data_IF_683602535988
#
_entry.id   IF_683602535988
#
_cell.length_a   1.000
_cell.length_b   1.000
_cell.length_c   1.000
_cell.angle_alpha   90.00
_cell.angle_beta   90.00
_cell.angle_gamma   90.00
#
_symmetry.space_group_name_H-M   'P 1'
#
loop_
_entity.id
_entity.type
_entity.pdbx_description
1 polymer ?
#
# COMPACT_ATOMS: atom_id res chain seq x y z
N UNK A 1 -4.34 -34.64 27.09
CA UNK A 1 -4.10 -34.48 27.99
C UNK A 1 -3.00 -33.40 28.51
N UNK A 2 -2.38 -33.32 29.23
CA UNK A 2 -1.86 -31.54 30.09
C UNK A 2 -1.31 -30.76 29.24
N UNK A 3 -0.02 -31.68 28.19
CA UNK A 3 0.25 -30.91 26.88
C UNK A 3 -0.56 -29.67 25.82
N UNK A 4 -1.26 -30.73 25.48
CA UNK A 4 -2.24 -30.21 24.76
C UNK A 4 -2.82 -28.49 25.28
N UNK A 5 -3.47 -29.31 26.72
CA UNK A 5 -3.67 -27.60 27.56
C UNK A 5 -2.91 -26.90 27.58
N UNK A 6 -1.27 -27.13 28.00
CA UNK A 6 -0.53 -26.20 27.98
C UNK A 6 -0.17 -25.18 26.72
N UNK A 7 -0.50 -26.40 25.38
CA UNK A 7 -0.10 -25.39 24.06
C UNK A 7 -1.21 -24.21 23.75
N UNK A 8 -2.55 -24.98 24.13
CA UNK A 8 -3.54 -24.00 23.97
C UNK A 8 -3.22 -22.76 24.67
N UNK A 9 -3.07 -23.18 25.84
CA UNK A 9 -2.57 -22.12 26.97
C UNK A 9 -1.67 -20.71 26.81
N UNK A 10 -0.53 -21.50 26.22
CA UNK A 10 0.27 -20.68 25.29
C UNK A 10 -0.54 -19.77 24.11
N UNK A 11 -0.84 -20.10 23.33
CA UNK A 11 -1.27 -19.70 22.34
C UNK A 11 -2.66 -18.61 22.93
N UNK A 12 -3.52 -18.93 23.92
CA UNK A 12 -4.51 -18.07 24.32
C UNK A 12 -3.66 -16.64 24.74
N UNK A 13 -2.09 -16.73 25.53
CA UNK A 13 -1.54 -16.06 26.18
C UNK A 13 -0.93 -14.82 25.27
N UNK A 14 -0.50 -15.55 23.87
CA UNK A 14 0.17 -15.45 22.55
C UNK A 14 -1.32 -13.82 22.57
N UNK A 15 -2.35 -14.47 21.97
CA UNK A 15 -3.69 -13.63 21.65
C UNK A 15 -3.45 -12.01 22.39
N UNK A 16 -3.59 -12.78 24.01
CA UNK A 16 -3.74 -11.55 24.68
C UNK A 16 -2.73 -10.83 25.19
N UNK A 17 -1.35 -11.44 24.78
CA UNK A 17 -0.15 -9.98 24.55
C UNK A 17 -0.55 -8.95 23.29
N UNK A 18 -0.44 -9.95 22.58
CA UNK A 18 -0.46 -8.94 20.81
C UNK A 18 -1.72 -7.91 21.24
N UNK A 19 -3.08 -8.80 21.58
CA UNK A 19 -4.29 -7.48 21.47
C UNK A 19 -3.86 -6.63 22.42
N UNK A 20 -3.40 -6.98 23.92
CA UNK A 20 -2.62 -5.66 24.73
C UNK A 20 -1.17 -5.11 24.28
N UNK A 21 -0.82 -5.18 22.94
CA UNK A 21 0.30 -4.57 22.15
C UNK A 21 1.61 -4.63 23.12
N UNK A 22 1.68 -5.93 23.87
CA UNK A 22 2.58 -6.40 24.52
C UNK A 22 3.90 -7.61 23.72
N UNK A 23 4.32 -7.00 22.35
CA UNK A 23 5.10 -7.81 22.11
C UNK A 23 5.86 -7.89 22.51
N UNK A 24 7.05 -7.56 23.52
CA UNK A 24 8.01 -7.83 23.37
C UNK A 24 8.06 -9.05 24.71
N UNK A 25 6.96 -9.09 25.73
CA UNK A 25 6.63 -10.26 25.95
C UNK A 25 6.32 -11.73 25.30
N UNK A 26 5.46 -10.96 24.55
CA UNK A 26 5.37 -12.35 23.37
C UNK A 26 6.55 -12.88 23.29
N UNK A 27 7.16 -12.32 22.34
CA UNK A 27 8.74 -12.64 21.76
C UNK A 27 9.27 -13.08 22.77
N UNK A 28 9.21 -12.74 23.93
CA UNK A 28 10.38 -13.70 25.41
C UNK A 28 9.39 -15.44 25.75
N UNK A 29 8.33 -15.45 25.30
CA UNK A 29 7.53 -16.38 25.52
C UNK A 29 7.53 -17.28 24.81
N UNK A 30 8.02 -17.35 23.27
CA UNK A 30 8.21 -18.02 22.10
C UNK A 30 9.09 -19.36 22.53
N UNK A 31 10.03 -19.25 23.35
CA UNK A 31 11.37 -20.29 23.48
C UNK A 31 10.47 -20.92 24.37
N UNK A 32 9.40 -20.89 25.49
CA UNK A 32 9.07 -21.74 26.57
C UNK A 32 7.56 -22.57 25.18
N UNK A 33 6.62 -21.61 24.90
CA UNK A 33 5.93 -21.98 23.91
C UNK A 33 6.14 -23.25 22.54
N UNK A 34 7.21 -22.86 22.22
CA UNK A 34 8.23 -24.17 21.23
C UNK A 34 8.70 -25.10 22.16
N UNK A 35 9.32 -25.72 23.32
CA UNK A 35 9.21 -26.33 24.02
C UNK A 35 7.97 -27.31 24.19
N UNK A 36 7.02 -26.58 24.75
CA UNK A 36 5.66 -27.18 25.18
C UNK A 36 5.05 -27.83 24.17
N UNK A 37 5.64 -27.38 22.55
CA UNK A 37 5.26 -27.92 21.58
C UNK A 37 5.58 -29.21 21.28
N UNK A 38 7.50 -29.29 21.74
CA UNK A 38 8.14 -30.31 21.52
C UNK A 38 8.31 -31.34 22.51
N UNK A 39 7.85 -31.09 23.48
CA UNK A 39 7.02 -32.21 24.78
C UNK A 39 5.87 -32.49 24.18
N UNK A 40 4.54 -31.84 23.78
CA UNK A 40 3.48 -32.09 23.18
C UNK A 40 3.61 -33.19 22.18
N UNK A 41 4.26 -32.98 21.09
CA UNK A 41 4.97 -33.83 20.02
C UNK A 41 5.61 -35.54 20.23
N UNK A 42 6.56 -35.07 21.46
CA UNK A 42 7.18 -36.19 22.29
C UNK A 42 6.22 -37.33 22.80
N UNK A 43 5.83 -36.86 23.81
CA UNK A 43 4.39 -37.44 24.31
C UNK A 43 3.14 -38.44 23.57
N UNK A 44 2.66 -37.58 22.59
CA UNK A 44 1.76 -38.05 21.43
C UNK A 44 2.42 -38.74 20.64
N UNK A 45 3.75 -39.00 20.49
CA UNK A 45 4.40 -40.03 18.87
C UNK A 45 3.81 -39.06 17.82
N UNK A 46 3.64 -38.12 17.65
CA UNK A 46 3.32 -37.52 16.25
C UNK A 46 3.78 -36.28 16.46
N UNK A 47 3.49 -35.73 15.32
CA UNK A 47 3.85 -34.16 14.90
C UNK A 47 2.42 -33.51 15.33
N UNK A 48 2.75 -31.83 15.71
CA UNK A 48 1.11 -31.06 16.11
C UNK A 48 1.29 -30.22 15.31
N UNK A 49 0.80 -30.13 14.07
CA UNK A 49 0.57 -29.11 13.12
C UNK A 49 -0.17 -27.77 13.69
N UNK A 50 -1.11 -28.37 14.32
CA UNK A 50 -2.33 -27.56 15.41
C UNK A 50 -1.40 -26.58 15.65
N UNK A 51 -0.78 -26.79 16.99
CA UNK A 51 -0.14 -26.40 17.99
C UNK A 51 1.11 -25.29 17.23
N UNK A 52 1.89 -25.85 16.08
CA UNK A 52 2.73 -25.31 15.71
C UNK A 52 2.05 -23.73 14.59
N UNK A 53 1.24 -24.17 13.80
CA UNK A 53 0.22 -23.55 13.32
C UNK A 53 -0.01 -21.88 13.85
N UNK A 54 -0.35 -22.60 15.53
CA UNK A 54 -1.08 -21.56 15.90
C UNK A 54 -0.16 -20.42 16.78
N UNK A 55 1.28 -21.17 17.03
CA UNK A 55 2.60 -20.11 17.11
C UNK A 55 3.05 -19.66 16.31
N UNK A 56 2.59 -20.20 15.09
CA UNK A 56 3.30 -19.25 13.53
C UNK A 56 2.35 -17.87 13.22
N UNK A 57 0.93 -18.04 13.37
CA UNK A 57 -0.29 -17.25 13.38
C UNK A 57 0.11 -15.96 14.13
N UNK A 58 0.78 -16.32 15.71
CA UNK A 58 0.60 -15.53 16.74
C UNK A 58 2.07 -14.28 16.34
N UNK A 59 2.87 -14.88 15.62
CA UNK A 59 3.97 -14.27 15.24
C UNK A 59 4.20 -13.52 13.84
N UNK A 60 3.43 -14.13 12.99
CA UNK A 60 3.36 -13.41 12.20
C UNK A 60 2.35 -12.39 12.15
N UNK A 61 1.75 -12.39 12.55
CA UNK A 61 0.70 -11.19 13.30
C UNK A 61 1.45 -10.40 14.04
N UNK A 62 2.02 -10.78 15.25
CA UNK A 62 2.96 -10.10 16.22
C UNK A 62 3.80 -9.30 14.73
N UNK A 63 4.66 -9.66 13.86
CA UNK A 63 5.39 -9.06 13.03
C UNK A 63 4.61 -8.16 12.40
N UNK A 64 3.69 -8.68 11.51
CA UNK A 64 2.75 -7.78 10.79
C UNK A 64 2.59 -6.33 12.27
N UNK A 65 2.24 -6.37 13.20
CA UNK A 65 1.93 -5.43 13.78
C UNK A 65 3.22 -4.52 14.30
N UNK A 66 4.28 -4.95 14.34
CA UNK A 66 5.30 -4.09 14.73
C UNK A 66 6.16 -3.77 13.53
N UNK A 67 5.66 -4.26 11.91
CA UNK A 67 5.70 -3.84 10.10
C UNK A 67 7.46 -4.21 10.36
N UNK A 68 7.23 -5.69 10.61
CA UNK A 68 8.72 -6.24 10.22
C UNK A 68 7.96 -7.24 9.13
N UNK A 69 8.04 -7.13 8.04
CA UNK A 69 7.18 -7.82 6.98
C UNK A 69 8.11 -8.64 6.52
N UNK A 70 9.02 -8.75 6.94
CA UNK A 70 10.23 -9.98 6.42
C UNK A 70 9.87 -11.10 7.07
N UNK A 71 10.39 -10.47 8.64
CA UNK A 71 9.68 -12.11 8.99
C UNK A 71 8.84 -12.44 9.27
N UNK A 72 7.37 -11.87 9.24
CA UNK A 72 6.70 -11.73 9.04
C UNK A 72 5.79 -12.63 7.92
N UNK A 73 6.64 -12.66 6.45
CA UNK A 73 6.85 -13.49 5.39
C UNK A 73 7.35 -14.75 5.34
N UNK A 74 8.41 -15.00 6.50
CA UNK A 74 8.97 -16.05 7.02
C UNK A 74 8.22 -17.04 7.42
N UNK A 75 6.99 -16.43 8.32
CA UNK A 75 6.56 -17.50 9.28
C UNK A 75 4.77 -17.60 8.84
N UNK A 76 4.68 -16.74 7.65
CA UNK A 76 3.88 -17.08 6.45
C UNK A 76 3.89 -18.22 6.02
N UNK A 77 5.54 -18.09 5.19
CA UNK A 77 5.96 -19.31 4.56
C UNK A 77 5.91 -20.68 5.48
N UNK A 78 6.27 -20.33 6.36
CA UNK A 78 5.78 -21.71 7.71
C UNK A 78 4.55 -22.32 8.02
N UNK A 79 3.62 -21.60 7.57
CA UNK A 79 2.47 -21.44 7.96
C UNK A 79 1.67 -22.19 6.55
N UNK A 80 2.02 -21.91 5.30
CA UNK A 80 1.77 -22.57 4.08
C UNK A 80 1.98 -23.99 4.15
N UNK A 81 3.33 -24.46 4.69
CA UNK A 81 3.82 -25.40 4.98
C UNK A 81 3.28 -26.95 5.68
N UNK A 82 2.73 -25.73 6.28
CA UNK A 82 1.43 -26.95 7.44
C UNK A 82 0.30 -27.02 6.93
N UNK A 83 -0.53 -28.55 6.89
CA UNK A 83 -1.60 -28.65 6.80
C UNK A 83 -2.44 -28.60 7.55
N UNK A 84 -2.61 -27.34 8.07
CA UNK A 84 -3.48 -26.26 9.48
C UNK A 84 -5.19 -26.29 8.55
N UNK A 85 -6.28 -26.86 9.14
CA UNK A 85 -7.24 -26.87 8.24
C UNK A 85 -8.25 -25.55 9.64
N UNK A 86 -7.25 -24.95 10.34
CA UNK A 86 -7.59 -23.96 11.73
C UNK A 86 -7.55 -22.59 11.08
N UNK A 87 -6.27 -22.46 10.09
CA UNK A 87 -6.19 -20.58 9.75
C UNK A 87 -6.89 -20.59 8.46
N UNK A 88 -7.94 -19.36 8.98
CA UNK A 88 -8.97 -18.80 8.41
C UNK A 88 -8.30 -18.46 7.05
N UNK A 89 -8.80 -18.38 5.78
CA UNK A 89 -8.11 -17.93 4.37
C UNK A 89 -8.34 -16.64 4.40
N UNK A 90 -9.25 -16.04 5.28
CA UNK A 90 -9.25 -14.25 5.09
C UNK A 90 -8.02 -14.10 6.40
N UNK A 91 -7.54 -14.50 6.96
CA UNK A 91 -6.03 -14.72 8.23
C UNK A 91 -5.12 -14.37 7.19
N UNK A 92 -4.95 -15.14 6.29
CA UNK A 92 -4.00 -15.73 5.51
C UNK A 92 -3.95 -14.85 4.37
N UNK A 93 -4.97 -14.17 3.41
CA UNK A 93 -5.11 -13.13 2.65
C UNK A 93 -4.75 -12.04 3.52
N UNK A 94 -5.15 -11.63 4.67
CA UNK A 94 -4.89 -10.13 4.78
C UNK A 94 -3.27 -10.18 5.50
N UNK A 95 -2.52 -11.08 5.90
CA UNK A 95 -1.33 -11.47 5.87
C UNK A 95 -0.53 -10.97 4.90
N UNK A 96 -0.89 -11.55 3.95
CA UNK A 96 -0.18 -11.73 2.43
C UNK A 96 -0.50 -9.99 1.63
N UNK A 97 -1.75 -9.30 2.04
CA UNK A 97 -1.78 -8.86 1.08
C UNK A 97 -1.60 -7.37 1.91
N UNK A 98 -0.94 -7.78 3.40
CA UNK A 98 -0.47 -6.68 4.19
C UNK A 98 1.41 -6.25 3.59
N UNK A 99 2.11 -7.75 3.41
CA UNK A 99 2.83 -7.88 3.03
C UNK A 99 3.32 -7.31 2.13
N UNK A 100 2.55 -7.78 0.42
CA UNK A 100 2.19 -7.77 -0.79
C UNK A 100 2.24 -5.63 -0.59
N UNK A 101 1.51 -5.04 0.39
CA UNK A 101 1.07 -3.53 0.41
C UNK A 101 3.05 -3.09 1.32
N UNK A 102 3.72 -3.31 1.87
CA UNK A 102 4.43 -2.92 2.25
C UNK A 102 5.77 -3.28 1.52
N UNK A 103 5.61 -4.26 0.27
CA UNK A 103 6.80 -4.20 -0.85
C UNK A 103 6.34 -3.17 -2.06
N UNK A 104 5.10 -2.72 -1.38
CA UNK A 104 4.89 -1.54 -2.86
C UNK A 104 3.38 -2.30 -4.02
N UNK A 105 3.34 -3.34 -4.01
CA UNK A 105 2.89 -4.42 -4.95
C UNK A 105 1.22 -4.71 -4.52
N UNK A 106 1.00 -3.13 -4.96
CA UNK A 106 -0.58 -3.30 -4.82
C UNK A 106 -1.78 -4.64 -5.44
N UNK A 107 -1.17 -4.56 -6.62
CA UNK A 107 -1.83 -5.50 -7.32
C UNK A 107 -1.95 -6.60 -6.59
N UNK A 108 -0.60 -7.48 -6.51
CA UNK A 108 -0.91 -8.74 -5.59
C UNK A 108 -1.77 -8.43 -4.52
N UNK A 109 -1.20 -7.62 -4.02
CA UNK A 109 -2.65 -7.44 -2.91
C UNK A 109 -3.67 -7.31 -2.94
N UNK A 110 -4.29 -6.72 -3.75
CA UNK A 110 -5.57 -6.28 -4.35
C UNK A 110 -6.12 -8.05 -4.32
N UNK A 111 -5.20 -8.74 -5.71
CA UNK A 111 -5.50 -10.28 -5.93
C UNK A 111 -6.04 -11.04 -5.25
N UNK A 112 -4.99 -10.89 -4.16
CA UNK A 112 -5.10 -12.24 -3.09
C UNK A 112 -6.57 -11.68 -1.74
N UNK A 113 -6.56 -10.15 -1.56
CA UNK A 113 -7.80 -10.26 -1.30
C UNK A 113 -9.01 -10.57 -2.33
N UNK A 114 -9.66 -9.84 -3.05
CA UNK A 114 -10.12 -10.63 -4.61
C UNK A 114 -10.28 -11.93 -4.44
N UNK A 115 -9.28 -12.66 -4.72
CA UNK A 115 -9.54 -13.90 -4.86
C UNK A 115 -10.75 -14.79 -3.38
N UNK A 116 -9.58 -14.47 -2.26
CA UNK A 116 -10.09 -14.98 -0.71
C UNK A 116 -11.59 -14.49 -0.38
N UNK A 117 -12.48 -13.22 -1.15
CA UNK A 117 -13.40 -13.05 -0.67
C UNK A 117 -14.55 -13.28 -1.90
N UNK A 118 -14.29 -13.90 -2.82
CA UNK A 118 -15.12 -14.35 -4.03
C UNK A 118 -16.19 -15.01 -3.51
N UNK A 119 -17.20 -14.46 -4.55
CA UNK A 119 -18.46 -15.69 -3.78
C UNK A 119 -19.06 -15.16 -2.52
N UNK A 120 -18.25 -14.72 -1.39
CA UNK A 120 -18.78 -14.07 0.14
C UNK A 120 -20.06 -13.23 -0.39
N UNK A 121 -21.17 -13.29 0.28
CA UNK A 121 -21.98 -12.01 0.72
C UNK A 121 -21.26 -10.85 1.44
N UNK A 122 -21.78 -10.02 0.49
CA UNK A 122 -21.36 -8.35 0.91
C UNK A 122 -21.36 -8.14 2.08
N UNK A 123 -22.47 -8.67 2.71
CA UNK A 123 -23.15 -8.13 4.33
C UNK A 123 -22.29 -8.87 5.13
N UNK A 124 -21.45 -9.86 4.93
CA UNK A 124 -20.69 -10.45 5.95
C UNK A 124 -19.81 -9.65 7.20
N UNK A 125 -20.39 -9.74 7.96
CA UNK A 125 -18.93 -9.23 8.93
C UNK A 125 -17.57 -9.51 8.95
N UNK A 126 -17.62 -11.32 8.99
CA UNK A 126 -16.14 -11.65 8.67
C UNK A 126 -15.23 -10.88 7.43
N UNK A 127 -15.46 -9.96 6.62
CA UNK A 127 -14.96 -9.54 6.26
C UNK A 127 -14.29 -8.09 6.28
N UNK A 128 -14.56 -7.78 7.61
CA UNK A 128 -14.54 -6.19 7.77
C UNK A 128 -13.25 -5.83 7.78
N UNK A 129 -12.29 -6.48 8.42
CA UNK A 129 -10.60 -6.59 8.20
C UNK A 129 -10.50 -6.82 6.42
N UNK A 130 -10.70 -7.43 6.18
CA UNK A 130 -10.18 -7.31 4.45
C UNK A 130 -10.79 -6.14 3.83
N UNK A 131 -11.97 -6.17 4.17
CA UNK A 131 -12.40 -4.96 3.56
C UNK A 131 -11.72 -3.33 3.64
N UNK A 132 -11.15 -2.90 5.01
CA UNK A 132 -10.50 -1.85 5.22
C UNK A 132 -9.21 -1.98 4.58
N UNK A 133 -8.56 -3.31 4.36
CA UNK A 133 -7.18 -3.45 3.68
C UNK A 133 -7.63 -2.92 2.10
N UNK A 134 -8.39 -3.73 1.93
CA UNK A 134 -8.79 -3.32 0.15
C UNK A 134 -8.87 -2.12 0.46
N UNK A 135 -9.55 -1.67 0.85
CA UNK A 135 -10.28 0.45 0.55
C UNK A 135 -8.78 1.14 0.78
N UNK A 136 -7.79 0.88 1.67
CA UNK A 136 -6.10 1.11 1.81
C UNK A 136 -5.65 1.17 0.35
N UNK A 137 -5.60 -0.51 0.32
CA UNK A 137 -4.94 -0.59 -1.23
C UNK A 137 -5.76 0.09 -2.01
N UNK A 138 -6.79 -0.10 -2.77
CA UNK A 138 -7.54 1.14 -3.38
C UNK A 138 -7.08 2.28 -3.99
N UNK A 139 -7.11 3.25 -2.45
CA UNK A 139 -7.10 4.06 -2.14
C UNK A 139 -5.25 4.66 -2.69
N UNK A 140 -4.28 3.84 -2.09
CA UNK A 140 -3.24 3.76 -2.60
C UNK A 140 -2.62 3.63 -4.14
N UNK A 141 -3.29 2.65 -4.97
CA UNK A 141 -3.58 2.87 -6.64
C UNK A 141 -4.40 3.66 -7.16
N UNK A 142 -4.88 5.13 -6.51
CA UNK A 142 -5.46 5.92 -6.49
C UNK A 142 -6.59 5.74 -7.26
N UNK A 143 -7.31 4.56 -7.32
CA UNK A 143 -8.90 4.13 -7.23
C UNK A 143 -9.86 4.35 -6.53
N UNK A 144 -9.64 5.73 -5.72
CA UNK A 144 -10.56 6.73 -5.21
C UNK A 144 -11.95 6.61 -4.78
N UNK A 145 -12.71 6.32 -5.98
CA UNK A 145 -13.74 6.23 -5.97
C UNK A 145 -14.33 4.94 -6.02
N UNK A 146 -13.68 4.01 -6.09
CA UNK A 146 -14.14 2.30 -5.31
C UNK A 146 -13.86 2.38 -4.17
N UNK A 147 -12.57 2.79 -3.58
CA UNK A 147 -12.58 3.04 -2.19
C UNK A 147 -13.44 3.11 -1.48
N UNK A 148 -13.53 4.47 -1.85
CA UNK A 148 -15.07 5.24 -1.24
C UNK A 148 -16.31 4.53 -1.44
N UNK A 149 -16.61 3.84 -2.69
CA UNK A 149 -17.96 3.41 -2.78
C UNK A 149 -17.43 2.16 -1.93
N UNK A 150 -16.31 1.62 -1.54
CA UNK A 150 -16.36 0.16 -0.32
C UNK A 150 -17.04 0.80 1.11
N UNK A 151 -16.79 1.91 0.85
CA UNK A 151 -16.45 2.79 2.69
C UNK A 151 -17.83 3.01 3.17
N UNK A 152 -18.48 3.30 2.14
CA UNK A 152 -20.16 3.83 1.78
C UNK A 152 -21.08 2.65 1.93
N UNK A 153 -20.41 1.59 1.28
CA UNK A 153 -21.15 -0.33 1.69
C UNK A 153 -21.13 -0.44 3.46
N UNK A 154 -19.13 -0.61 3.81
CA UNK A 154 -18.60 -0.46 5.02
C UNK A 154 -19.78 0.13 6.31
N UNK A 155 -19.91 1.24 5.89
CA UNK A 155 -20.77 2.12 6.87
C UNK A 155 -22.07 1.42 6.94
N UNK A 156 -22.61 1.41 5.51
CA UNK A 156 -23.84 0.87 5.61
C UNK A 156 -24.34 -0.30 6.13
N UNK A 157 -23.42 -1.25 5.96
CA UNK A 157 -23.31 -2.39 6.51
C UNK A 157 -22.95 -2.49 8.27
N UNK A 158 -22.11 -1.52 8.86
CA UNK A 158 -22.39 -1.50 10.38
C UNK A 158 -22.83 -0.41 10.90
N UNK A 159 -24.00 0.05 10.28
CA UNK A 159 -24.69 1.16 11.45
C UNK A 159 -25.22 1.29 13.08
N UNK A 160 -24.85 -0.67 13.00
CA UNK A 160 -24.89 -0.88 14.95
C UNK A 160 -23.14 -0.58 15.39
N UNK A 161 -22.14 -0.05 14.75
CA UNK A 161 -20.71 0.17 15.29
C UNK A 161 -20.59 1.34 15.17
N UNK A 162 -20.79 2.04 16.15
CA UNK A 162 -20.60 3.71 16.45
C UNK A 162 -19.16 3.74 16.90
N UNK A 163 -18.14 3.02 15.78
CA UNK A 163 -16.84 2.83 16.23
C UNK A 163 -16.02 4.59 15.79
N UNK A 164 -15.86 5.31 17.13
CA UNK A 164 -15.36 6.57 16.90
C UNK A 164 -13.90 6.44 16.19
N UNK A 165 -13.23 5.75 16.49
CA UNK A 165 -11.68 5.22 16.09
C UNK A 165 -12.14 4.92 14.82
N UNK A 166 -12.65 3.90 13.81
CA UNK A 166 -13.01 3.64 12.67
C UNK A 166 -13.15 4.71 11.67
N UNK A 167 -14.15 5.70 12.14
CA UNK A 167 -14.49 6.80 11.56
C UNK A 167 -13.36 8.06 11.20
N UNK A 168 -12.86 7.96 12.57
CA UNK A 168 -11.74 9.18 13.19
C UNK A 168 -10.56 8.88 11.80
N UNK A 169 -10.15 7.57 11.70
CA UNK A 169 -9.24 6.71 10.34
C UNK A 169 -9.54 6.71 8.90
N UNK A 170 -10.94 6.89 8.97
CA UNK A 170 -11.36 6.98 7.47
C UNK A 170 -11.29 8.32 7.38
N UNK A 171 -11.85 9.51 8.02
CA UNK A 171 -11.35 10.75 7.61
C UNK A 171 -10.22 11.45 7.50
N UNK A 172 -8.88 10.45 8.48
CA UNK A 172 -7.63 10.95 8.41
C UNK A 172 -7.00 10.29 6.54
N UNK A 173 -7.43 9.11 6.05
CA UNK A 173 -7.06 8.70 4.95
C UNK A 173 -8.26 9.37 4.36
N UNK A 174 -9.23 10.20 4.22
CA UNK A 174 -10.32 10.93 3.21
C UNK A 174 -8.73 11.75 2.86
N UNK A 175 -8.48 12.68 4.37
CA UNK A 175 -7.91 13.94 4.17
C UNK A 175 -6.56 14.10 3.62
N UNK A 176 -5.73 12.61 4.09
CA UNK A 176 -4.45 12.63 3.12
C UNK A 176 -4.61 12.70 2.07
N UNK A 177 -5.59 11.74 1.47
CA UNK A 177 -5.85 11.67 0.06
C UNK A 177 -6.15 12.75 -0.55
N UNK A 178 -7.28 13.74 0.12
CA UNK A 178 -7.50 15.13 -0.83
C UNK A 178 -6.76 15.57 -0.87
N UNK A 179 -5.63 15.84 0.21
CA UNK A 179 -4.22 16.52 0.01
C UNK A 179 -3.16 15.64 -0.82
N UNK A 180 -3.16 14.91 -1.15
CA UNK A 180 -2.38 13.91 -1.89
C UNK A 180 -2.85 14.19 -3.77
N UNK A 181 -3.88 14.24 -4.01
CA UNK A 181 -5.07 14.60 -5.07
C UNK A 181 -4.34 15.94 -5.39
N UNK A 182 -4.40 17.39 -4.34
CA UNK A 182 -4.13 18.62 -5.03
C UNK A 182 -2.88 18.73 -4.87
N UNK A 183 -2.01 17.91 -3.90
CA UNK A 183 -0.58 18.05 -4.52
C UNK A 183 -0.12 17.70 -5.97
N UNK A 184 -0.42 16.48 -6.14
CA UNK A 184 -0.38 15.59 -7.53
C UNK A 184 -1.02 16.34 -8.61
N UNK A 185 -2.07 16.97 -8.61
CA UNK A 185 -3.38 18.39 -9.06
C UNK A 185 -2.14 19.58 -9.35
N UNK A 186 -1.67 19.98 -8.36
CA UNK A 186 -0.36 21.32 -8.46
C UNK A 186 0.88 20.96 -9.07
N UNK A 187 1.15 19.59 -8.69
CA UNK A 187 2.84 19.35 -9.67
C UNK A 187 2.62 19.12 -11.11
N UNK A 188 1.45 18.44 -11.48
CA UNK A 188 0.73 18.57 -12.89
C UNK A 188 0.60 19.46 -13.69
N UNK A 189 -0.06 21.11 -13.20
CA UNK A 189 -0.14 21.97 -13.39
C UNK A 189 1.08 22.50 -13.37
N UNK A 190 2.08 22.53 -12.82
CA UNK A 190 3.31 22.92 -12.68
C UNK A 190 4.52 22.95 -13.93
N UNK A 191 4.31 21.30 -14.22
CA UNK A 191 4.39 21.17 -15.40
C UNK A 191 4.17 21.43 -16.86
N UNK A 192 2.94 21.66 -17.05
CA UNK A 192 2.04 22.44 -17.71
C UNK A 192 2.83 23.71 -17.67
N UNK A 193 2.76 24.18 -17.28
CA UNK A 193 3.36 25.68 -16.66
C UNK A 193 4.41 25.94 -17.34
N UNK A 194 5.76 24.71 -16.99
CA UNK A 194 7.11 25.08 -17.09
C UNK A 194 7.47 24.68 -19.00
N UNK A 195 6.54 24.11 -19.46
CA UNK A 195 6.59 23.56 -20.82
C UNK A 195 5.72 24.46 -21.47
N UNK A 196 4.68 25.10 -20.97
CA UNK A 196 4.67 26.84 -21.98
C UNK A 196 5.29 27.61 -21.66
N UNK A 197 6.06 27.56 -21.03
CA UNK A 197 7.75 29.16 -20.61
C UNK A 197 8.53 28.72 -21.49
N UNK A 198 8.86 27.00 -21.67
CA UNK A 198 9.69 26.47 -22.53
C UNK A 198 9.18 26.94 -24.25
N UNK A 199 8.25 26.98 -24.06
CA UNK A 199 7.55 27.04 -25.67
C UNK A 199 7.31 28.93 -26.18
N UNK A 200 6.85 29.78 -25.20
CA UNK A 200 7.66 30.74 -25.29
C UNK A 200 8.74 31.29 -25.63
N UNK A 201 9.34 30.66 -24.67
CA UNK A 201 11.07 30.78 -24.89
C UNK A 201 11.79 30.93 -25.94
N UNK A 202 11.43 29.55 -26.74
CA UNK A 202 11.93 29.19 -28.25
C UNK A 202 11.19 30.05 -29.45
N UNK A 203 9.81 30.55 -29.22
CA UNK A 203 9.22 31.72 -29.77
C UNK A 203 9.83 32.67 -29.66
N UNK A 204 10.13 33.17 -28.94
CA UNK A 204 10.91 34.38 -28.75
C UNK A 204 12.04 34.63 -29.24
N UNK A 205 13.01 33.35 -29.21
CA UNK A 205 14.08 33.06 -29.79
C UNK A 205 14.16 33.48 -31.35
N UNK A 206 13.22 32.56 -32.18
CA UNK A 206 12.69 32.63 -33.29
C UNK A 206 12.36 33.98 -33.99
N UNK A 207 11.53 34.61 -32.97
CA UNK A 207 11.18 36.24 -33.13
C UNK A 207 12.55 36.91 -33.19
N UNK A 208 13.28 36.72 -32.33
CA UNK A 208 14.03 37.69 -32.07
C UNK A 208 15.42 37.09 -33.28
N UNK A 209 15.63 35.84 -33.60
CA UNK A 209 16.55 35.65 -34.44
C UNK A 209 15.85 36.05 -36.23
N UNK A 210 14.94 36.18 -36.28
CA UNK A 210 13.70 36.70 -38.03
C UNK A 210 14.10 38.14 -37.27
N UNK A 211 14.10 38.89 -36.38
CA UNK A 211 14.41 40.30 -36.27
C UNK A 211 15.81 40.78 -36.95
N UNK A 212 17.01 39.90 -36.25
CA UNK A 212 18.38 40.41 -36.76
C UNK A 212 18.48 39.76 -37.70
N UNK A 213 17.74 38.62 -38.17
CA UNK A 213 18.20 38.59 -39.75
C UNK A 213 17.92 39.52 -41.05
N UNK A 214 16.37 40.09 -40.75
CA UNK A 214 15.98 41.05 -41.53
C UNK A 214 16.40 42.09 -41.62
N UNK A 215 17.26 42.69 -40.26
CA UNK A 215 17.48 44.03 -40.19
C UNK A 215 19.14 43.88 -40.76
N UNK A 216 19.69 42.85 -40.66
CA UNK A 216 21.13 42.45 -41.46
C UNK A 216 20.92 42.66 -43.10
N UNK A 217 19.65 41.82 -43.53
CA UNK A 217 19.27 42.24 -44.88
C UNK A 217 19.41 43.53 -45.28
N UNK A 218 18.08 44.09 -44.40
CA UNK A 218 18.21 46.01 -44.93
C UNK A 218 19.40 46.44 -44.61
N UNK A 219 20.24 46.35 -43.60
CA UNK A 219 21.85 46.94 -44.31
C UNK A 219 22.44 46.57 -45.10
N UNK A 220 22.40 45.12 -45.73
CA UNK A 220 23.34 44.92 -46.59
C UNK A 220 22.32 45.40 -48.06
N UNK A 221 21.80 45.90 -48.40
CA UNK A 221 20.65 46.28 -49.33
C UNK A 221 21.02 47.59 -48.98
N UNK A 222 21.08 48.57 -48.29
CA UNK A 222 21.05 50.21 -48.16
C UNK A 222 22.68 49.89 -48.48
N UNK A 223 23.51 49.15 -48.30
CA UNK A 223 24.84 49.36 -48.48
C UNK A 223 25.23 48.94 -49.90
N UNK A 224 24.41 48.07 -50.65
CA UNK A 224 24.43 47.89 -52.00
C UNK A 224 23.94 48.60 -52.71
N UNK A 225 22.88 49.83 -52.48
CA UNK A 225 22.00 50.45 -52.91
C UNK A 225 22.84 52.07 -52.77
N UNK A 226 23.80 52.20 -52.02
CA UNK A 226 24.33 53.59 -52.21
C UNK A 226 26.11 53.12 -53.00
N UNK A 227 26.20 51.64 -53.32
CA UNK A 227 27.38 51.63 -54.21
C UNK A 227 26.91 51.65 -55.66
N UNK A 228 25.41 51.09 -56.07
CA UNK A 228 24.61 50.84 -57.05
C UNK A 228 24.98 52.72 -57.63
N UNK A 229 24.45 53.54 -56.78
CA UNK A 229 24.14 54.91 -57.01
C UNK A 229 25.36 55.77 -57.15
N UNK A 230 26.49 55.15 -56.55
CA UNK A 230 28.03 55.66 -56.80
C UNK A 230 28.69 55.28 -57.91
N UNK A 231 28.16 54.29 -58.38
CA UNK A 231 28.81 53.56 -59.89
C UNK A 231 27.93 54.77 -61.13
N UNK A 232 26.91 54.68 -60.87
CA UNK A 232 25.72 55.60 -61.55
C UNK A 232 26.33 57.46 -61.77
N UNK A 233 27.19 57.79 -60.97
CA UNK A 233 27.67 59.26 -61.08
C UNK A 233 28.91 59.78 -61.74
N UNK A 234 29.93 58.07 -61.98
CA UNK A 234 30.88 58.21 -62.61
C UNK A 234 30.73 58.15 -64.34
#
# INVERSE_FOLDING_TARGET
GYDNILTQSYAFLCTALRTQAQYDKLLQLVPDYEKAIARFEKSSGRTQPEARGNLYVALMNTYIDTKDYDKAGEYLSKLESIVNNNISKYELARAKALIFQSQGDYRKALAVIDSATAGIDESDFSLNDTRKIKMEILARMGRVDEALALLDQFIATNDTIKNVEVNARFDELRTQYEVEKHIAGKERNFHYLLFALAICLVLALLLAGAFYYNRTIALKNRKLYERIKEQDRL
#
